data_IF_465236339911
#
_entry.id   IF_465236339911
#
_cell.length_a   1.000
_cell.length_b   1.000
_cell.length_c   1.000
_cell.angle_alpha   90.00
_cell.angle_beta   90.00
_cell.angle_gamma   90.00
#
_symmetry.space_group_name_H-M   'P 1'
#
loop_
_entity.id
_entity.type
_entity.pdbx_description
1 polymer ?
#
# COMPACT_ATOMS: atom_id res chain seq x y z
N UNK A 1 18.83 -9.15 0.63
CA UNK A 1 17.24 -9.62 0.64
C UNK A 1 16.55 -9.79 -0.47
N UNK A 2 16.63 -7.95 -0.84
CA UNK A 2 16.18 -7.14 -1.53
C UNK A 2 17.08 -7.53 -2.83
N UNK A 3 18.19 -7.08 -3.06
CA UNK A 3 19.00 -7.70 -4.21
C UNK A 3 19.18 -8.93 -4.90
N UNK A 4 18.76 -9.98 -4.28
CA UNK A 4 19.21 -11.34 -4.25
C UNK A 4 17.24 -11.67 -5.18
N UNK A 5 16.50 -10.57 -4.62
CA UNK A 5 15.54 -11.56 -5.38
C UNK A 5 15.17 -10.64 -6.55
N UNK A 6 15.82 -9.22 -6.96
CA UNK A 6 15.92 -8.47 -7.97
C UNK A 6 16.81 -9.50 -9.01
N UNK A 7 17.90 -10.43 -8.76
CA UNK A 7 18.58 -10.77 -9.64
C UNK A 7 18.32 -12.32 -9.85
N UNK A 8 17.27 -12.71 -8.66
CA UNK A 8 16.94 -14.07 -8.94
C UNK A 8 15.76 -14.67 -9.47
N UNK A 9 14.71 -13.92 -9.15
CA UNK A 9 13.01 -13.82 -9.12
C UNK A 9 12.66 -14.48 -10.32
N UNK A 10 13.65 -14.10 -11.56
CA UNK A 10 13.00 -14.47 -13.23
C UNK A 10 13.59 -15.72 -13.44
N UNK A 11 14.35 -16.42 -12.29
CA UNK A 11 14.68 -17.95 -13.12
C UNK A 11 13.33 -18.91 -12.13
N UNK A 12 12.59 -18.14 -11.41
CA UNK A 12 11.71 -18.63 -11.03
C UNK A 12 9.93 -19.44 -11.33
N UNK A 13 9.94 -20.38 -11.90
CA UNK A 13 8.89 -20.98 -12.94
C UNK A 13 7.75 -21.14 -12.27
N UNK A 14 7.02 -21.18 -10.98
CA UNK A 14 5.99 -21.36 -10.04
C UNK A 14 5.62 -19.71 -9.91
N UNK A 15 4.57 -19.13 -10.56
CA UNK A 15 3.86 -17.87 -10.23
C UNK A 15 3.39 -17.50 -9.09
N UNK A 16 2.88 -18.20 -8.04
CA UNK A 16 2.61 -18.18 -6.23
C UNK A 16 4.08 -18.15 -5.81
N UNK A 17 5.48 -18.93 -6.09
CA UNK A 17 6.39 -18.64 -5.39
C UNK A 17 7.13 -16.90 -5.52
N UNK A 18 6.56 -17.04 -7.17
CA UNK A 18 7.14 -15.54 -7.46
C UNK A 18 6.40 -14.54 -6.90
N UNK A 19 5.11 -14.33 -6.69
CA UNK A 19 4.45 -13.18 -6.15
C UNK A 19 4.55 -13.36 -4.56
N UNK A 20 4.51 -14.84 -3.83
CA UNK A 20 5.00 -13.93 -2.90
C UNK A 20 6.26 -13.78 -2.25
N UNK A 21 7.38 -14.16 -3.03
CA UNK A 21 8.87 -13.32 -2.61
C UNK A 21 8.37 -12.11 -3.19
N UNK A 22 7.91 -11.67 -4.04
CA UNK A 22 8.07 -10.15 -4.34
C UNK A 22 7.02 -9.24 -3.32
N UNK A 23 6.20 -10.54 -3.21
CA UNK A 23 5.56 -9.21 -1.57
C UNK A 23 6.32 -9.11 -0.33
N UNK A 24 7.12 -10.49 0.00
CA UNK A 24 8.32 -9.71 0.82
C UNK A 24 9.38 -8.91 0.71
N UNK A 25 9.67 -9.25 -0.59
CA UNK A 25 10.52 -7.90 -1.11
C UNK A 25 9.99 -6.35 -0.51
N UNK A 26 9.13 -6.56 -1.22
CA UNK A 26 8.41 -5.04 -0.97
C UNK A 26 8.30 -4.71 0.63
N UNK A 27 7.79 -5.92 1.49
CA UNK A 27 7.29 -5.39 2.74
C UNK A 27 8.89 -5.08 3.87
N UNK A 28 9.99 -5.93 2.91
CA UNK A 28 11.39 -5.69 3.25
C UNK A 28 11.78 -4.14 3.48
N UNK A 29 11.52 -3.33 2.10
CA UNK A 29 12.14 -2.15 1.67
C UNK A 29 11.31 -1.34 2.43
N UNK A 30 9.66 -1.74 2.91
CA UNK A 30 8.38 -0.70 3.84
C UNK A 30 9.04 -0.57 5.42
N UNK A 31 9.20 -2.06 5.92
CA UNK A 31 9.62 -1.84 7.38
C UNK A 31 10.80 -2.57 7.75
N UNK A 32 11.40 -2.66 6.64
CA UNK A 32 13.02 -3.27 7.43
C UNK A 32 13.89 -2.54 6.98
N UNK A 33 14.19 -2.26 6.08
CA UNK A 33 15.44 -1.52 5.54
C UNK A 33 15.49 -0.04 6.40
N UNK A 34 16.65 0.32 6.24
CA UNK A 34 16.76 1.64 6.85
C UNK A 34 15.95 2.76 5.71
N UNK A 35 15.24 3.47 6.25
CA UNK A 35 14.28 4.14 5.72
C UNK A 35 15.06 5.31 4.09
N UNK A 36 16.18 5.65 4.68
CA UNK A 36 16.81 6.42 3.73
C UNK A 36 17.45 6.02 2.53
N UNK A 37 17.38 4.76 2.86
CA UNK A 37 18.25 3.83 1.91
C UNK A 37 17.00 3.02 0.88
N UNK A 38 16.07 3.26 1.39
CA UNK A 38 14.76 2.58 1.12
C UNK A 38 14.40 3.19 -0.04
N UNK A 39 14.02 4.37 0.29
CA UNK A 39 13.47 5.56 -0.17
C UNK A 39 14.22 6.23 -1.80
N UNK A 40 15.85 6.25 -1.49
CA UNK A 40 16.78 6.83 -2.46
C UNK A 40 17.00 5.53 -3.26
N UNK A 41 17.30 4.26 -2.93
CA UNK A 41 17.85 3.29 -3.70
C UNK A 41 17.09 1.79 -3.68
N UNK A 42 16.59 1.71 -2.75
CA UNK A 42 15.82 0.17 -2.43
C UNK A 42 14.22 0.08 -3.44
N UNK A 43 13.66 1.11 -3.31
CA UNK A 43 12.30 1.53 -4.05
C UNK A 43 12.57 1.68 -5.60
N UNK A 44 13.41 2.70 -5.93
CA UNK A 44 13.81 2.61 -7.14
C UNK A 44 14.34 1.66 -7.93
N UNK A 45 15.10 0.96 -7.42
CA UNK A 45 15.87 -0.36 -7.97
C UNK A 45 14.55 -1.39 -8.16
N UNK A 46 14.27 -1.62 -7.74
CA UNK A 46 13.27 -2.66 -7.14
C UNK A 46 11.98 -2.24 -8.11
N UNK A 47 11.49 -0.76 -8.68
CA UNK A 47 10.88 -0.65 -9.89
C UNK A 47 11.20 -1.11 -10.76
N UNK A 48 12.37 -0.43 -11.15
CA UNK A 48 13.25 -0.71 -12.57
C UNK A 48 13.74 -2.15 -12.69
N UNK A 49 13.94 -2.90 -11.67
CA UNK A 49 13.83 -4.79 -11.73
C UNK A 49 12.75 -5.06 -12.29
N UNK A 50 11.62 -4.83 -11.32
CA UNK A 50 10.39 -5.68 -12.06
C UNK A 50 9.56 -5.37 -13.26
N UNK A 51 9.99 -3.95 -13.47
CA UNK A 51 9.63 -3.49 -15.06
C UNK A 51 10.59 -4.28 -16.30
N UNK A 52 12.10 -4.50 -15.81
CA UNK A 52 12.76 -5.12 -16.40
C UNK A 52 12.05 -6.60 -16.70
N UNK A 53 12.54 -6.97 -15.74
CA UNK A 53 11.57 -8.70 -15.95
C UNK A 53 10.45 -8.95 -16.24
N UNK A 54 9.17 -8.11 -16.07
CA UNK A 54 8.03 -7.73 -17.33
C UNK A 54 8.15 -7.75 -18.32
N UNK A 55 9.19 -6.98 -19.24
CA UNK A 55 9.64 -6.86 -20.15
C UNK A 55 10.21 -8.28 -20.95
N UNK A 56 11.12 -8.76 -20.20
CA UNK A 56 12.02 -10.22 -20.29
C UNK A 56 10.88 -11.14 -19.95
N UNK A 57 9.76 -11.43 -19.36
CA UNK A 57 8.78 -12.56 -19.34
C UNK A 57 8.36 -13.28 -21.03
N UNK A 58 7.68 -14.28 -20.64
CA UNK A 58 6.68 -14.38 -21.76
C UNK A 58 5.69 -13.54 -21.87
N UNK A 59 5.48 -13.27 -23.33
CA UNK A 59 4.65 -11.91 -23.71
C UNK A 59 2.73 -13.04 -23.06
N UNK A 60 2.16 -11.74 -22.08
CA UNK A 60 0.94 -12.06 -21.77
C UNK A 60 0.70 -13.05 -21.09
N UNK A 61 1.93 -13.78 -19.98
CA UNK A 61 2.34 -14.71 -18.91
C UNK A 61 1.96 -14.33 -17.67
N UNK A 62 1.91 -15.25 -16.79
CA UNK A 62 1.25 -14.76 -15.30
C UNK A 62 2.34 -14.05 -15.06
N UNK A 63 3.79 -15.09 -15.35
CA UNK A 63 4.71 -14.14 -15.05
C UNK A 63 4.87 -12.87 -14.78
N UNK A 64 4.92 -12.19 -16.49
CA UNK A 64 4.60 -11.49 -16.86
C UNK A 64 3.88 -10.04 -15.68
N UNK A 65 2.22 -10.25 -15.87
CA UNK A 65 0.98 -9.63 -15.09
C UNK A 65 1.55 -9.73 -13.64
N UNK A 66 2.42 -10.90 -12.77
CA UNK A 66 2.91 -11.00 -11.33
C UNK A 66 3.83 -9.73 -11.35
N UNK A 67 4.76 -9.24 -12.28
CA UNK A 67 5.97 -8.25 -12.22
C UNK A 67 5.50 -7.37 -12.12
N UNK A 68 4.14 -6.91 -12.74
CA UNK A 68 3.38 -5.41 -13.40
C UNK A 68 2.32 -4.73 -12.18
N UNK A 69 2.26 -6.11 -11.33
CA UNK A 69 1.03 -6.31 -10.43
C UNK A 69 1.77 -5.74 -9.31
N UNK A 70 3.53 -6.27 -9.34
CA UNK A 70 3.72 -6.12 -8.21
C UNK A 70 4.77 -4.62 -8.21
N UNK A 71 5.35 -4.05 -9.45
CA UNK A 71 5.28 -2.92 -9.48
C UNK A 71 4.83 -1.77 -8.94
N UNK A 72 3.07 -1.72 -9.54
CA UNK A 72 2.18 -1.42 -9.41
C UNK A 72 1.41 -0.75 -7.75
N UNK A 73 1.98 -2.37 -7.06
CA UNK A 73 1.21 -1.87 -5.76
C UNK A 73 2.69 -1.31 -4.64
N UNK A 74 3.58 -0.71 -5.40
CA UNK A 74 5.14 -0.56 -4.78
C UNK A 74 5.18 1.18 -4.82
N UNK A 75 6.67 1.43 -4.84
CA UNK A 75 6.77 2.73 -4.84
C UNK A 75 6.99 3.35 -5.70
N UNK A 76 6.16 4.42 -6.88
CA UNK A 76 7.04 4.17 -8.09
C UNK A 76 7.90 5.62 -8.35
N UNK A 77 8.66 5.77 -9.30
CA UNK A 77 9.56 6.79 -9.76
C UNK A 77 8.82 7.53 -10.61
N UNK A 78 9.41 8.87 -10.73
CA UNK A 78 9.16 9.85 -11.94
C UNK A 78 9.18 8.98 -13.28
N UNK A 79 10.21 7.61 -13.14
CA UNK A 79 10.92 7.13 -14.84
C UNK A 79 9.90 6.41 -14.68
N UNK A 80 9.01 5.55 -14.01
CA UNK A 80 7.89 4.58 -14.67
C UNK A 80 6.36 5.32 -14.66
N UNK A 81 6.71 6.44 -14.71
CA UNK A 81 4.77 7.44 -14.80
C UNK A 81 4.61 7.49 -16.11
N UNK A 82 5.21 7.91 -16.37
CA UNK A 82 5.08 8.20 -18.35
C UNK A 82 4.57 6.50 -18.93
N UNK A 83 5.46 5.45 -18.65
CA UNK A 83 4.85 4.20 -19.26
C UNK A 83 3.54 4.00 -18.94
N UNK A 84 3.35 4.01 -17.63
CA UNK A 84 1.76 3.83 -16.47
C UNK A 84 0.93 4.74 -17.43
N UNK A 85 1.18 5.78 -17.51
CA UNK A 85 0.03 7.32 -18.08
C UNK A 85 -0.37 6.87 -19.39
N UNK A 86 0.90 6.03 -20.14
CA UNK A 86 0.99 5.84 -21.65
C UNK A 86 -0.22 4.65 -21.86
N UNK A 87 -0.29 3.47 -20.59
CA UNK A 87 -0.97 2.88 -20.70
C UNK A 87 -2.31 2.67 -20.80
N UNK A 88 -2.82 3.57 -18.93
CA UNK A 88 -4.25 4.16 -19.08
C UNK A 88 -4.68 4.94 -20.10
N UNK A 89 -4.11 5.62 -20.87
CA UNK A 89 -4.24 6.32 -21.73
C UNK A 89 -4.96 5.49 -23.24
N UNK A 90 -4.33 3.91 -23.19
CA UNK A 90 -4.82 3.33 -24.00
C UNK A 90 -3.54 2.82 -25.13
N UNK A 91 -2.72 3.37 -24.95
CA UNK A 91 -1.75 2.48 -25.72
C UNK A 91 -1.03 0.99 -25.57
N UNK A 92 -0.62 0.83 -26.73
CA UNK A 92 -0.32 -0.48 -27.09
C UNK A 92 0.99 -0.99 -26.53
N UNK A 93 0.56 -1.67 -25.23
CA UNK A 93 1.80 -2.50 -24.30
C UNK A 93 3.14 -2.99 -25.28
N UNK A 94 2.92 -3.23 -26.05
CA UNK A 94 3.88 -3.72 -27.43
C UNK A 94 4.66 -3.01 -27.56
N UNK A 95 4.56 -1.32 -27.66
CA UNK A 95 4.97 0.08 -28.07
C UNK A 95 6.09 0.45 -27.07
N UNK A 96 5.94 -0.58 -25.71
CA UNK A 96 6.30 -0.24 -24.27
C UNK A 96 6.69 -1.02 -23.93
N UNK A 97 7.09 -2.14 -25.11
CA UNK A 97 8.20 -3.58 -24.20
C UNK A 97 7.27 -4.40 -23.37
N UNK A 98 5.73 -4.43 -23.39
CA UNK A 98 5.31 -5.45 -22.62
C UNK A 98 4.17 -6.33 -23.56
N UNK A 99 4.61 -6.93 -24.61
CA UNK A 99 3.93 -7.67 -25.34
C UNK A 99 2.69 -8.54 -24.79
N UNK A 100 1.72 -8.57 -25.42
CA UNK A 100 0.77 -9.08 -24.96
C UNK A 100 -0.07 -9.40 -23.00
N UNK A 101 0.43 -7.82 -22.83
CA UNK A 101 -0.33 -7.64 -21.67
C UNK A 101 -1.48 -7.32 -21.97
N UNK A 102 -3.09 -7.56 -21.25
CA UNK A 102 -4.07 -7.19 -21.17
C UNK A 102 -4.39 -6.20 -19.95
N UNK A 103 -4.62 -4.45 -20.62
CA UNK A 103 -4.98 -3.45 -19.71
C UNK A 103 -6.25 -3.42 -19.73
N UNK A 104 -6.83 -4.76 -18.85
CA UNK A 104 -8.19 -4.81 -18.36
C UNK A 104 -9.01 -4.05 -17.53
N UNK A 105 -10.43 -4.04 -17.07
CA UNK A 105 -10.53 -3.06 -15.88
C UNK A 105 -10.02 -3.11 -15.09
N UNK A 106 -9.63 -4.50 -13.97
CA UNK A 106 -8.34 -4.76 -13.19
C UNK A 106 -7.13 -4.12 -12.99
N UNK A 107 -6.77 -3.73 -14.36
CA UNK A 107 -4.94 -3.50 -14.15
C UNK A 107 -5.03 -1.81 -13.86
N UNK A 108 -6.72 -1.52 -15.24
CA UNK A 108 -6.74 0.11 -15.10
C UNK A 108 -6.60 0.34 -14.08
N UNK A 109 -7.17 0.01 -12.77
CA UNK A 109 -7.71 0.22 -11.79
C UNK A 109 -6.42 0.48 -10.73
N UNK A 110 -5.12 -0.54 -11.02
CA UNK A 110 -4.50 -0.77 -10.47
C UNK A 110 -3.50 0.48 -11.07
N UNK A 111 -3.34 0.47 -12.02
CA UNK A 111 -2.38 1.93 -12.83
C UNK A 111 -3.26 3.35 -12.25
N UNK A 112 -4.21 3.13 -12.04
CA UNK A 112 -5.35 4.26 -11.68
C UNK A 112 -4.74 4.56 -9.98
N UNK A 113 -5.10 3.63 -9.39
CA UNK A 113 -4.42 3.31 -7.91
C UNK A 113 -2.36 3.85 -7.28
N UNK A 114 -1.65 3.19 -8.72
CA UNK A 114 -0.75 4.05 -8.69
C UNK A 114 -0.11 4.61 -8.62
N UNK A 115 -0.26 5.55 -9.72
CA UNK A 115 -0.33 6.94 -10.26
C UNK A 115 -1.34 8.01 -9.51
N UNK A 116 -2.11 7.69 -8.62
CA UNK A 116 -2.42 8.61 -7.87
C UNK A 116 -1.88 8.76 -6.84
N UNK A 117 -1.27 7.34 -6.25
CA UNK A 117 -0.18 7.10 -5.05
C UNK A 117 1.39 7.80 -5.43
N UNK A 118 1.30 7.91 -6.34
CA UNK A 118 2.79 8.52 -7.20
C UNK A 118 2.35 10.57 -7.22
N UNK A 119 1.60 10.63 -6.89
CA UNK A 119 1.12 12.06 -7.18
C UNK A 119 1.15 12.53 -8.55
N UNK A 120 0.95 11.51 -9.16
CA UNK A 120 0.88 12.04 -10.88
C UNK A 120 0.02 12.17 -11.66
N UNK A 121 -1.35 11.96 -10.99
CA UNK A 121 -2.87 12.39 -10.94
C UNK A 121 -3.45 12.46 -9.98
N UNK A 122 -4.81 13.42 -10.60
CA UNK A 122 -5.43 14.25 -9.64
C UNK A 122 -5.02 14.61 -8.07
N UNK A 123 -3.72 15.60 -8.44
CA UNK A 123 -3.07 16.27 -7.66
C UNK A 123 -3.70 17.03 -6.88
N UNK A 124 -4.64 17.73 -7.53
CA UNK A 124 -5.54 18.93 -6.66
C UNK A 124 -6.55 18.19 -5.41
N UNK A 125 -6.52 18.39 -4.47
CA UNK A 125 -7.59 17.72 -3.40
C UNK A 125 -8.88 17.82 -3.33
N UNK A 126 -8.88 19.22 -3.60
CA UNK A 126 -10.85 19.22 -4.35
C UNK A 126 -11.28 18.55 -5.18
N UNK A 127 -10.70 17.63 -6.36
CA UNK A 127 -10.81 17.15 -7.58
C UNK A 127 -10.24 16.10 -7.91
N UNK A 128 -10.96 14.82 -8.58
CA UNK A 128 -10.59 13.49 -9.02
C UNK A 128 -10.71 13.22 -10.34
N UNK A 129 -10.49 14.28 -11.17
CA UNK A 129 -11.09 14.40 -12.85
C UNK A 129 -10.82 12.73 -13.57
N UNK A 130 -9.51 12.24 -12.88
CA UNK A 130 -9.23 10.88 -13.85
C UNK A 130 -9.55 9.66 -13.01
N UNK A 131 -9.80 9.96 -11.82
CA UNK A 131 -10.38 8.69 -10.83
C UNK A 131 -11.50 8.59 -11.18
N UNK A 132 -13.03 9.80 -11.73
CA UNK A 132 -13.90 9.91 -12.19
C UNK A 132 -14.42 9.39 -13.16
N UNK A 133 -13.84 9.60 -14.00
CA UNK A 133 -13.51 9.14 -15.64
C UNK A 133 -13.61 7.58 -15.70
N UNK A 134 -12.96 7.18 -14.79
CA UNK A 134 -12.10 5.56 -14.78
C UNK A 134 -13.63 5.24 -14.04
N UNK A 135 -14.30 5.82 -12.98
CA UNK A 135 -15.68 5.33 -11.68
C UNK A 135 -16.43 5.61 -13.27
N UNK A 136 -16.40 6.28 -14.19
CA UNK A 136 -17.38 5.70 -15.07
C UNK A 136 -17.35 5.55 -16.35
N UNK A 137 -16.54 4.86 -16.32
CA UNK A 137 -15.71 3.54 -17.29
C UNK A 137 -16.53 2.05 -16.37
N UNK A 138 -16.21 2.47 -15.47
CA UNK A 138 -16.75 1.06 -14.52
C UNK A 138 -17.36 1.36 -13.59
N UNK A 139 -18.72 1.19 -13.43
CA UNK A 139 -20.01 1.62 -12.67
C UNK A 139 -20.34 0.70 -11.53
N UNK A 140 -19.61 -0.56 -11.56
CA UNK A 140 -19.72 -1.74 -11.00
C UNK A 140 -19.40 -1.36 -9.45
N UNK A 141 -19.95 -1.75 -8.48
CA UNK A 141 -19.67 -2.11 -6.93
C UNK A 141 -18.09 -2.15 -6.89
N UNK A 142 -17.47 -2.68 -7.43
CA UNK A 142 -15.97 -3.05 -8.00
C UNK A 142 -15.39 -1.61 -8.09
N UNK A 143 -15.64 -1.06 -8.67
CA UNK A 143 -15.21 0.05 -9.72
C UNK A 143 -15.02 1.11 -8.51
N UNK A 144 -16.74 1.10 -7.57
CA UNK A 144 -16.85 1.91 -6.75
C UNK A 144 -15.63 2.07 -5.52
N UNK A 145 -15.18 0.76 -5.01
CA UNK A 145 -14.22 0.64 -4.03
C UNK A 145 -13.20 0.81 -4.65
N UNK A 146 -12.55 0.57 -5.38
CA UNK A 146 -11.30 0.66 -6.58
C UNK A 146 -11.05 2.37 -6.37
N UNK A 147 -12.10 3.26 -6.78
CA UNK A 147 -12.01 4.71 -7.13
C UNK A 147 -12.22 5.14 -5.61
N UNK A 148 -12.70 5.04 -4.31
CA UNK A 148 -12.49 4.69 -2.95
C UNK A 148 -11.12 4.95 -2.08
N UNK A 149 -10.33 3.59 -2.83
CA UNK A 149 -8.76 3.07 -2.49
C UNK A 149 -8.18 4.34 -3.28
N UNK A 150 -8.43 4.54 -4.73
CA UNK A 150 -7.91 5.66 -5.23
C UNK A 150 -7.68 6.76 -4.36
N UNK A 151 -8.38 7.29 -4.57
CA UNK A 151 -8.47 8.93 -3.79
C UNK A 151 -8.04 8.52 -2.37
N UNK A 152 -8.29 7.81 -1.74
CA UNK A 152 -7.51 7.11 -0.36
C UNK A 152 -6.01 7.29 -0.39
N UNK A 153 -5.26 6.92 -1.75
CA UNK A 153 -3.67 6.77 -1.98
C UNK A 153 -3.21 8.00 -2.62
N UNK A 154 -4.00 9.21 -2.52
CA UNK A 154 -3.41 10.34 -2.81
C UNK A 154 -2.54 10.91 -1.78
N UNK A 155 -1.22 11.30 -2.60
CA UNK A 155 -0.38 11.95 -1.40
C UNK A 155 -0.58 13.34 -0.62
N UNK A 156 -1.63 13.58 -0.47
CA UNK A 156 -2.09 14.99 0.19
C UNK A 156 -2.47 14.97 1.62
N UNK A 157 -2.70 15.82 2.35
CA UNK A 157 -3.32 15.94 3.63
C UNK A 157 -4.66 15.69 3.53
N UNK A 158 -5.23 16.17 2.73
CA UNK A 158 -6.79 16.66 2.93
C UNK A 158 -7.44 14.77 2.39
N UNK A 159 -6.63 14.52 1.18
CA UNK A 159 -7.31 12.87 1.20
C UNK A 159 -7.15 11.75 2.29
N UNK A 160 -6.02 11.98 3.14
CA UNK A 160 -5.59 11.08 4.54
C UNK A 160 -6.30 11.60 5.24
N UNK A 161 -7.00 12.82 5.48
CA UNK A 161 -8.07 13.38 6.36
C UNK A 161 -9.09 12.65 5.84
N UNK A 162 -9.48 12.83 5.02
CA UNK A 162 -10.91 12.29 4.16
C UNK A 162 -11.30 10.58 4.15
N UNK A 163 -9.72 9.90 4.09
CA UNK A 163 -9.97 8.80 4.28
C UNK A 163 -10.77 8.06 5.20
N UNK A 164 -9.10 9.10 6.35
CA UNK A 164 -9.01 8.65 8.12
C UNK A 164 -10.43 8.77 8.58
N UNK A 165 -11.87 9.69 8.23
CA UNK A 165 -13.16 10.20 8.69
C UNK A 165 -14.06 9.03 7.92
N UNK A 166 -13.63 8.78 6.78
CA UNK A 166 -14.93 7.49 6.05
C UNK A 166 -14.26 6.33 6.52
N UNK A 167 -13.20 6.04 7.28
CA UNK A 167 -12.68 4.72 7.38
C UNK A 167 -12.60 4.28 8.86
N UNK A 168 -12.34 5.62 9.93
CA UNK A 168 -12.25 5.31 10.91
C UNK A 168 -13.18 5.69 12.26
N UNK A 169 -14.12 7.03 11.31
CA UNK A 169 -15.06 7.47 12.13
C UNK A 169 -16.58 6.95 11.75
N UNK A 170 -17.01 7.21 10.56
CA UNK A 170 -17.69 7.10 9.46
C UNK A 170 -18.38 5.38 10.00
N UNK A 171 -19.66 4.92 10.44
CA UNK A 171 -20.10 3.89 10.73
C UNK A 171 -20.90 3.62 9.76
N UNK A 172 -21.43 4.07 8.74
CA UNK A 172 -22.29 3.68 7.72
C UNK A 172 -21.52 3.05 6.59
N UNK A 173 -20.37 3.12 6.60
CA UNK A 173 -19.40 2.90 5.79
C UNK A 173 -19.70 1.48 5.81
N UNK A 174 -20.17 0.36 4.70
CA UNK A 174 -19.77 -1.01 3.86
C UNK A 174 -18.03 -1.55 4.75
N UNK A 175 -18.19 -2.43 5.29
CA UNK A 175 -16.83 -3.11 5.25
C UNK A 175 -15.66 -3.54 4.53
N UNK A 176 -16.38 -3.91 2.89
CA UNK A 176 -15.54 -4.36 1.61
C UNK A 176 -14.90 -2.74 1.26
N UNK A 177 -16.01 -1.62 1.66
CA UNK A 177 -15.47 0.03 1.33
C UNK A 177 -14.56 0.08 2.56
N UNK A 178 -14.67 -0.10 2.97
CA UNK A 178 -13.52 0.48 4.29
C UNK A 178 -12.69 -0.27 4.25
N UNK A 179 -12.11 -1.35 4.08
CA UNK A 179 -10.95 -2.32 3.42
C UNK A 179 -10.35 -1.39 2.16
N UNK A 180 -10.91 -1.25 1.29
CA UNK A 180 -10.69 -0.65 0.10
C UNK A 180 -10.15 0.71 0.54
N UNK A 181 -10.40 1.19 1.10
CA UNK A 181 -9.90 3.13 2.00
C UNK A 181 -8.93 2.53 2.89
N UNK A 182 -8.83 1.56 3.80
CA UNK A 182 -7.45 1.54 3.96
C UNK A 182 -5.90 1.17 3.68
N UNK A 183 -6.68 0.18 2.24
CA UNK A 183 -5.49 0.12 1.12
C UNK A 183 -5.09 1.20 0.84
N UNK A 184 -5.94 2.28 0.35
CA UNK A 184 -5.45 3.75 -0.47
C UNK A 184 -4.66 4.53 0.66
N UNK A 185 -5.13 4.33 2.13
CA UNK A 185 -4.63 5.46 3.43
C UNK A 185 -3.19 4.48 3.15
N UNK A 186 -3.05 3.78 3.62
CA UNK A 186 -1.35 2.91 4.15
C UNK A 186 -0.56 2.38 2.58
N UNK A 187 -0.64 3.86 1.74
CA UNK A 187 0.18 3.34 0.52
C UNK A 187 1.45 3.21 1.18
N UNK A 188 2.72 2.47 0.73
CA UNK A 188 4.20 2.65 1.16
C UNK A 188 4.73 3.93 0.44
N UNK A 189 5.58 4.94 0.97
CA UNK A 189 6.22 5.62 0.86
C UNK A 189 5.54 7.03 1.40
N UNK A 190 4.06 6.79 2.08
CA UNK A 190 3.38 7.99 2.87
C UNK A 190 3.49 8.30 4.02
N UNK A 191 4.56 7.93 4.92
CA UNK A 191 4.57 7.39 6.13
C UNK A 191 4.37 9.15 6.64
N UNK A 192 4.88 10.25 6.53
CA UNK A 192 5.34 11.47 7.18
C UNK A 192 3.80 11.78 6.86
N UNK A 193 2.82 11.81 6.06
CA UNK A 193 1.31 12.22 5.67
C UNK A 193 0.18 10.94 6.72
N UNK A 194 1.29 10.22 7.39
CA UNK A 194 0.38 9.33 8.44
C UNK A 194 0.53 9.63 9.66
N UNK A 195 1.88 9.99 10.24
CA UNK A 195 2.05 10.04 11.75
C UNK A 195 1.16 11.15 12.12
N UNK A 196 0.17 12.07 11.98
CA UNK A 196 -0.71 12.59 12.89
C UNK A 196 -1.78 11.62 12.94
N UNK A 197 -2.01 10.44 12.36
CA UNK A 197 -2.70 9.83 12.69
C UNK A 197 -2.69 8.63 13.55
N UNK A 198 -1.52 8.34 14.47
CA UNK A 198 -0.73 7.48 15.51
C UNK A 198 -1.47 8.25 16.32
N UNK A 199 -1.54 9.24 16.83
CA UNK A 199 -2.05 9.53 18.34
C UNK A 199 -3.96 9.72 18.09
N UNK A 200 -4.47 9.43 17.22
CA UNK A 200 -5.89 9.60 17.12
C UNK A 200 -6.24 8.17 16.87
N UNK A 201 -5.26 7.54 16.43
CA UNK A 201 -5.70 5.80 16.25
C UNK A 201 -5.63 5.16 17.91
N UNK A 202 -4.75 5.52 18.59
CA UNK A 202 -4.85 4.94 20.27
C UNK A 202 -6.00 5.86 21.16
N UNK A 203 -6.10 7.26 20.66
CA UNK A 203 -7.49 7.82 21.25
C UNK A 203 -8.96 7.52 21.09
N UNK A 204 -9.15 6.75 20.07
CA UNK A 204 -10.15 6.46 19.17
C UNK A 204 -10.53 4.86 19.46
N UNK A 205 -9.68 4.09 19.29
CA UNK A 205 -9.76 2.53 18.85
C UNK A 205 -10.12 1.64 19.81
N UNK A 206 -10.78 2.35 20.58
CA UNK A 206 -11.28 1.25 21.65
C UNK A 206 -12.71 1.70 21.84
N UNK A 207 -12.97 3.56 21.77
CA UNK A 207 -14.41 3.29 21.45
C UNK A 207 -14.85 2.77 19.63
N UNK A 208 -14.11 2.80 18.92
CA UNK A 208 -14.60 1.97 17.49
C UNK A 208 -14.86 0.80 17.80
N UNK A 209 -14.11 -0.02 18.38
CA UNK A 209 -14.12 -1.12 18.86
C UNK A 209 -15.11 -1.93 19.65
N UNK A 210 -15.74 -0.89 20.25
CA UNK A 210 -17.20 -0.73 21.03
C UNK A 210 -18.07 -0.59 20.20
N UNK A 211 -18.39 0.12 19.12
CA UNK A 211 -19.23 0.83 18.48
C UNK A 211 -19.62 -0.59 17.30
N UNK A 212 -18.91 -0.36 16.85
CA UNK A 212 -18.58 -1.09 15.28
C UNK A 212 -18.92 -2.70 15.18
N UNK A 213 -19.49 -3.48 14.38
CA UNK A 213 -19.38 -4.95 14.44
C UNK A 213 -18.40 -5.44 14.48
N UNK A 214 -17.97 -6.75 15.12
CA UNK A 214 -16.75 -7.20 15.21
C UNK A 214 -15.85 -7.46 13.80
N UNK A 215 -16.37 -7.89 12.37
CA UNK A 215 -15.53 -7.77 11.53
C UNK A 215 -15.04 -6.55 10.85
N UNK A 216 -15.88 -5.05 11.17
CA UNK A 216 -15.50 -3.89 10.80
C UNK A 216 -14.73 -3.67 12.02
N UNK A 217 -14.63 -3.81 12.97
CA UNK A 217 -13.46 -3.09 14.15
C UNK A 217 -11.91 -3.82 13.58
N UNK A 218 -12.44 -5.12 13.42
CA UNK A 218 -11.40 -5.98 13.37
C UNK A 218 -10.28 -5.47 11.62
N UNK A 219 -10.96 -5.21 10.53
CA UNK A 219 -10.38 -4.72 9.48
C UNK A 219 -10.16 -3.24 9.78
N UNK A 220 -10.25 -2.29 10.71
CA UNK A 220 -10.17 -1.02 10.81
C UNK A 220 -8.79 -1.58 12.26
N UNK A 221 -8.80 -2.11 12.70
CA UNK A 221 -7.89 -2.16 13.81
C UNK A 221 -6.80 -2.15 13.71
N UNK A 222 -6.30 -3.49 12.74
CA UNK A 222 -5.41 -4.31 12.05
C UNK A 222 -5.11 -3.24 11.00
N UNK A 223 -6.09 -2.70 10.05
CA UNK A 223 -5.29 -2.02 8.90
C UNK A 223 -4.65 -0.88 8.78
N UNK A 224 -5.64 -0.04 9.80
CA UNK A 224 -4.88 1.17 10.06
C UNK A 224 -4.55 1.26 11.44
N UNK A 225 -3.70 -0.39 12.25
CA UNK A 225 -2.74 0.41 13.38
C UNK A 225 -1.41 0.33 12.99
N UNK A 226 -0.71 1.81 13.49
CA UNK A 226 0.02 2.76 12.83
C UNK A 226 1.28 1.96 12.73
N UNK A 227 1.46 1.11 11.86
CA UNK A 227 2.61 -0.01 10.72
C UNK A 227 3.45 1.05 10.62
N UNK A 228 3.49 2.89 10.39
CA UNK A 228 3.98 3.65 9.48
C UNK A 228 5.07 4.47 10.85
N UNK A 229 4.48 3.77 12.09
CA UNK A 229 5.52 4.82 13.13
C UNK A 229 6.57 3.74 13.45
N UNK A 230 7.05 3.40 12.85
CA UNK A 230 8.49 2.68 13.10
C UNK A 230 9.26 3.23 14.39
N UNK A 231 9.21 3.39 15.11
CA UNK A 231 10.20 4.16 16.37
C UNK A 231 9.78 3.55 17.68
N UNK A 232 10.74 3.72 18.79
CA UNK A 232 10.10 3.82 20.30
C UNK A 232 9.00 4.62 20.48
N UNK A 233 9.03 5.50 19.71
CA UNK A 233 7.48 6.77 20.27
C UNK A 233 6.55 5.75 20.04
N UNK A 234 6.39 5.32 19.14
CA UNK A 234 5.25 4.36 18.20
C UNK A 234 5.41 2.71 19.21
N UNK A 235 6.66 2.52 19.73
CA UNK A 235 5.91 1.44 20.71
C UNK A 235 5.52 2.09 22.20
N UNK A 236 6.45 3.29 22.32
CA UNK A 236 5.07 3.52 23.27
C UNK A 236 3.97 3.91 23.59
N UNK A 237 3.75 4.44 22.48
CA UNK A 237 2.18 4.80 22.67
C UNK A 237 1.13 3.51 22.37
N UNK A 238 1.64 2.58 22.09
CA UNK A 238 1.12 0.86 22.18
C UNK A 238 0.87 0.81 23.54
N UNK A 239 2.32 0.64 24.30
CA UNK A 239 2.26 0.31 26.01
C UNK A 239 1.71 1.14 26.92
N UNK A 240 1.48 2.27 26.02
CA UNK A 240 0.32 3.11 26.91
C UNK A 240 -0.78 3.07 27.04
N UNK A 241 -0.91 2.65 25.75
CA UNK A 241 -2.87 2.28 25.45
C UNK A 241 -3.31 0.94 26.04
N UNK A 242 -2.28 -0.13 25.86
CA UNK A 242 -2.08 -1.48 26.97
C UNK A 242 -2.33 -1.60 28.22
N UNK A 243 -1.54 -0.56 28.97
CA UNK A 243 -1.17 0.04 30.50
C UNK A 243 -2.31 0.45 30.89
N UNK A 244 -2.92 1.44 30.37
CA UNK A 244 -3.90 2.34 30.59
C UNK A 244 -5.80 1.21 31.20
N UNK A 245 -5.66 0.16 31.28
CA UNK A 245 -6.62 -0.60 31.67
C UNK A 245 -7.45 -0.98 30.81
N UNK A 246 -8.51 -1.90 31.15
CA UNK A 246 -9.68 -2.17 30.53
C UNK A 246 -10.03 -2.21 29.38
N UNK A 247 -8.93 -2.37 28.78
CA UNK A 247 -8.94 -3.06 27.34
C UNK A 247 -9.31 -4.41 26.83
N UNK A 248 -10.73 -4.57 26.31
CA UNK A 248 -10.75 -5.92 25.93
C UNK A 248 -10.18 -7.08 24.89
N UNK A 249 -9.82 -8.01 26.22
CA UNK A 249 -8.71 -8.89 25.47
C UNK A 249 -8.58 -9.31 24.18
N UNK A 250 -9.55 -9.63 23.03
CA UNK A 250 -9.72 -9.36 21.65
C UNK A 250 -9.07 -8.61 20.86
N UNK A 251 -9.11 -7.18 20.98
CA UNK A 251 -8.42 -5.30 20.86
C UNK A 251 -7.23 -5.70 21.36
N UNK A 252 -6.68 -5.84 22.59
CA UNK A 252 -5.45 -6.20 23.28
C UNK A 252 -4.53 -6.91 22.82
N UNK A 253 -4.88 -7.91 21.78
CA UNK A 253 -4.45 -9.49 21.24
C UNK A 253 -3.75 -8.68 19.88
N UNK A 254 -4.72 -7.84 19.53
CA UNK A 254 -4.13 -7.46 18.11
C UNK A 254 -3.65 -6.12 17.68
N UNK A 255 -3.14 -4.91 19.26
CA UNK A 255 -2.47 -4.02 19.38
C UNK A 255 -1.59 -4.86 19.67
N UNK A 256 -1.15 -5.84 20.42
CA UNK A 256 0.38 -6.13 20.72
C UNK A 256 0.82 -6.97 19.57
N UNK A 257 0.17 -7.86 19.05
CA UNK A 257 0.54 -8.34 17.30
C UNK A 257 0.95 -7.34 16.54
N UNK A 258 0.29 -6.05 16.40
CA UNK A 258 0.96 -4.84 15.49
C UNK A 258 2.17 -4.13 16.35
N UNK A 259 2.19 -3.96 17.76
CA UNK A 259 3.30 -3.79 18.68
C UNK A 259 4.72 -4.74 18.14
N UNK A 260 4.36 -5.76 18.15
CA UNK A 260 5.36 -6.63 17.68
C UNK A 260 6.58 -6.50 16.64
N UNK A 261 5.01 -6.33 15.51
CA UNK A 261 5.59 -5.64 14.42
C UNK A 261 6.60 -5.01 13.75
N UNK A 262 6.12 -3.73 14.70
CA UNK A 262 6.60 -2.36 14.60
C UNK A 262 8.10 -2.63 15.60
N UNK A 263 8.11 -3.64 16.45
CA UNK A 263 9.38 -3.68 17.57
C UNK A 263 10.42 -4.93 16.66
N UNK A 264 9.86 -5.43 16.03
CA UNK A 264 10.55 -6.39 15.12
C UNK A 264 11.19 -5.46 14.08
N UNK A 265 10.34 -4.70 12.83
CA UNK A 265 10.82 -3.92 12.17
C UNK A 265 11.97 -2.99 12.69
N UNK A 266 11.76 -2.47 14.09
CA UNK A 266 13.03 -1.07 14.64
C UNK A 266 14.25 -2.21 14.55
N UNK A 267 13.85 -3.76 15.43
CA UNK A 267 15.13 -4.04 15.75
C UNK A 267 16.32 -4.42 14.41
N UNK A 268 15.35 -4.94 13.18
CA UNK A 268 15.63 -5.19 11.59
C UNK A 268 16.56 -3.84 11.05
N UNK A 269 15.69 -2.67 11.34
CA UNK A 269 16.20 -1.65 11.21
C UNK A 269 17.75 -0.94 11.56
N UNK A 270 17.83 -1.32 12.53
CA UNK A 270 19.21 -1.31 13.29
C UNK A 270 20.07 -2.20 12.88
N UNK A 271 20.10 -3.44 12.64
CA UNK A 271 20.35 -4.44 11.67
C UNK A 271 20.99 -4.14 10.73
N UNK A 272 20.36 -3.58 10.08
CA UNK A 272 20.72 -2.97 8.68
C UNK A 272 21.13 -1.97 8.59
N UNK A 273 21.08 -1.03 9.31
CA UNK A 273 22.11 -0.13 9.69
C UNK A 273 23.58 -0.48 9.82
N UNK A 274 23.71 -1.18 10.51
CA UNK A 274 25.00 -1.40 11.20
C UNK A 274 25.70 -2.59 10.42
N UNK A 275 24.90 -2.81 9.22
CA UNK A 275 25.73 -3.62 8.49
C UNK A 275 26.16 -3.08 7.20
N UNK A 276 25.89 -1.67 6.61
CA UNK A 276 26.36 -0.98 5.86
C UNK A 276 27.07 0.13 6.46
#
# INVERSE_FOLDING_TARGET
>A
FVALVQSGIGAETEVGVVQRVLMQAASALESYAEPGWAAQTGWPGFATALLELARAAEAGSDHQLAFVNSLLGGVLTAEQQPLLQALLDGADPAAHGLPGLQVDAELRWKLVKALAAAGAIDTDPASSPVIDAELARDTTAAGTRHAAAARAARPNPEAKAQAWRTAFEDDSVANVTVRSIVEGLTRAGQDALLAPYTQAYFAGVRELWSRRTSEVAQTVVIGLYPAWEISEAGLAAADDFLAAGDVPPALSRLIVEGRDSVARALRARAADAAAG
#
